data_IF_025413133692
#
_entry.id   IF_025413133692
#
_cell.length_a   1.000
_cell.length_b   1.000
_cell.length_c   1.000
_cell.angle_alpha   90.00
_cell.angle_beta   90.00
_cell.angle_gamma   90.00
#
_symmetry.space_group_name_H-M   'P 1'
#
loop_
_entity.id
_entity.type
_entity.pdbx_description
1 polymer ?
#
# COMPACT_ATOMS: atom_id res chain seq x y z
N UNK A 1 17.60 -5.23 21.58
CA UNK A 1 17.94 -3.98 20.62
C UNK A 1 17.10 -3.73 19.97
N UNK A 2 16.54 -2.60 20.47
CA UNK A 2 14.88 -1.73 19.74
C UNK A 2 14.69 -1.63 18.27
N UNK A 3 13.78 -2.50 17.65
CA UNK A 3 13.59 -1.84 16.27
C UNK A 3 13.45 -0.70 16.13
N UNK A 4 14.84 -0.27 15.22
CA UNK A 4 14.85 0.90 14.88
C UNK A 4 13.05 1.33 13.79
N UNK A 5 12.59 2.46 14.57
CA UNK A 5 11.16 2.71 13.67
C UNK A 5 11.48 3.23 12.21
N UNK A 6 11.62 2.07 11.12
CA UNK A 6 12.15 2.23 9.62
C UNK A 6 10.87 3.45 9.24
N UNK A 7 11.10 4.51 8.74
CA UNK A 7 9.67 4.64 7.78
C UNK A 7 9.94 3.73 6.53
N UNK A 8 8.45 3.88 6.75
CA UNK A 8 7.99 2.65 5.66
C UNK A 8 8.01 3.76 4.22
N UNK A 9 8.12 3.51 3.40
CA UNK A 9 8.29 4.07 1.52
C UNK A 9 7.18 3.59 1.23
N UNK A 10 5.73 4.63 0.90
CA UNK A 10 5.11 4.23 0.26
C UNK A 10 5.61 4.48 -1.90
N UNK A 11 5.54 2.99 -2.11
CA UNK A 11 5.61 2.69 -3.82
C UNK A 11 4.92 2.68 -4.66
N UNK A 12 4.76 2.83 -5.88
CA UNK A 12 3.87 2.82 -7.13
C UNK A 12 4.43 2.57 -8.41
N UNK A 13 3.99 1.62 -9.25
CA UNK A 13 4.09 1.64 -10.88
C UNK A 13 4.58 2.97 -11.26
N UNK A 14 5.76 3.20 -11.80
CA UNK A 14 6.05 4.13 -12.41
C UNK A 14 4.80 4.76 -13.44
N UNK A 15 3.98 3.77 -13.98
CA UNK A 15 2.64 4.50 -14.71
C UNK A 15 1.88 5.55 -14.39
N UNK A 16 1.72 5.44 -13.17
CA UNK A 16 1.43 6.15 -11.70
C UNK A 16 1.67 7.46 -12.12
N UNK A 17 0.62 8.19 -12.30
CA UNK A 17 0.74 9.79 -12.59
C UNK A 17 1.09 10.91 -11.54
N UNK A 18 0.88 10.16 -10.38
CA UNK A 18 1.08 11.14 -9.18
C UNK A 18 1.77 11.03 -8.33
N UNK A 19 3.07 12.07 -8.00
CA UNK A 19 3.84 12.16 -7.31
C UNK A 19 4.06 11.94 -5.89
N UNK A 20 2.99 12.34 -5.36
CA UNK A 20 2.35 13.03 -4.24
C UNK A 20 0.79 12.79 -3.63
N UNK A 21 0.29 12.36 -2.57
CA UNK A 21 -1.11 11.97 -2.59
C UNK A 21 -1.20 12.94 -0.49
N UNK A 22 -2.39 13.15 -0.16
CA UNK A 22 -2.31 13.14 0.96
C UNK A 22 -2.75 11.92 1.88
N UNK A 23 -2.21 11.91 3.11
CA UNK A 23 -2.84 10.89 3.71
C UNK A 23 -3.42 10.47 3.79
N UNK A 24 -5.01 11.45 3.60
CA UNK A 24 -6.38 10.83 3.73
C UNK A 24 -6.92 9.99 2.38
N UNK A 25 -5.98 10.00 1.26
CA UNK A 25 -6.40 9.42 0.23
C UNK A 25 -5.40 8.22 0.10
N UNK A 26 -3.88 8.43 0.75
CA UNK A 26 -3.72 6.85 0.72
C UNK A 26 -3.99 5.93 1.13
N UNK A 27 -4.90 6.25 2.74
CA UNK A 27 -6.20 5.86 3.74
C UNK A 27 -7.12 4.94 2.81
N UNK A 28 -7.86 5.80 2.13
CA UNK A 28 -8.99 5.85 0.82
C UNK A 28 -8.53 4.93 0.30
N UNK A 29 -7.12 4.58 -0.29
CA UNK A 29 -6.68 3.73 -1.52
C UNK A 29 -6.01 2.30 -0.44
N UNK A 30 -5.61 2.20 0.27
CA UNK A 30 -5.50 0.98 1.71
C UNK A 30 -6.61 0.69 2.33
N UNK A 31 -7.59 1.08 2.26
CA UNK A 31 -9.05 0.72 2.66
C UNK A 31 -9.75 0.06 1.69
N UNK A 32 -9.29 -0.05 0.44
CA UNK A 32 -10.17 -0.44 -0.88
C UNK A 32 -11.35 0.64 -1.46
N UNK A 33 -10.95 1.78 -0.49
CA UNK A 33 -12.70 2.78 -1.26
C UNK A 33 -12.18 3.81 -2.57
N UNK A 34 -10.87 3.99 -2.63
CA UNK A 34 -10.69 4.22 -3.55
C UNK A 34 -9.81 3.36 -4.58
N UNK A 35 -10.63 3.00 -5.53
CA UNK A 35 -10.61 1.67 -6.80
C UNK A 35 -9.97 2.34 -8.33
N UNK A 36 -9.83 3.87 -8.17
CA UNK A 36 -9.42 4.15 -9.82
C UNK A 36 -8.06 5.43 -9.57
N UNK A 37 -7.39 5.50 -10.34
CA UNK A 37 -6.04 6.52 -10.07
C UNK A 37 -6.95 7.93 -10.98
N UNK A 38 -6.76 9.22 -10.83
CA UNK A 38 -7.56 10.54 -11.30
C UNK A 38 -7.63 9.79 -12.63
N UNK A 39 -6.48 9.50 -13.46
CA UNK A 39 -6.59 9.20 -14.75
C UNK A 39 -7.30 8.13 -15.01
N UNK A 40 -8.47 7.54 -14.23
CA UNK A 40 -8.91 6.20 -14.47
C UNK A 40 -8.55 4.72 -14.21
N UNK A 41 -6.96 5.02 -14.50
CA UNK A 41 -6.40 3.24 -14.22
C UNK A 41 -7.00 2.91 -13.26
N UNK A 42 -7.09 1.62 -13.17
CA UNK A 42 -7.36 0.89 -11.92
C UNK A 42 -6.33 0.42 -11.01
N UNK A 43 -6.55 0.58 -10.23
CA UNK A 43 -5.66 0.63 -8.50
C UNK A 43 -5.66 -0.90 -8.10
N UNK A 44 -3.93 -1.08 -7.85
CA UNK A 44 -4.06 -2.59 -7.89
C UNK A 44 -3.03 -2.60 -5.98
N UNK A 45 -3.93 -2.69 -4.95
CA UNK A 45 -3.05 -2.87 -4.22
C UNK A 45 -2.36 -3.79 -3.23
N UNK A 46 -1.46 -4.08 -2.95
CA UNK A 46 -0.45 -4.88 -2.03
C UNK A 46 -0.18 -4.71 -1.25
N UNK A 47 -0.36 -5.86 -0.21
CA UNK A 47 0.04 -5.87 1.07
C UNK A 47 0.91 -7.18 1.69
N UNK A 48 1.87 -6.58 2.65
CA UNK A 48 2.31 -8.10 3.30
C UNK A 48 1.14 -8.32 4.32
N UNK A 49 1.40 -9.89 5.00
CA UNK A 49 0.43 -10.51 5.86
C UNK A 49 0.18 -9.47 6.96
N UNK A 50 -1.08 -9.37 7.38
CA UNK A 50 -1.49 -8.42 8.55
C UNK A 50 -0.78 -8.52 10.09
N UNK A 51 -0.30 -9.97 9.85
CA UNK A 51 0.40 -10.30 11.01
C UNK A 51 1.81 -10.41 10.85
N UNK A 52 2.63 -9.48 9.99
CA UNK A 52 3.98 -9.59 9.84
C UNK A 52 4.01 -7.92 10.46
N UNK A 53 5.37 -7.91 11.27
CA UNK A 53 5.58 -6.47 12.06
C UNK A 53 5.82 -5.45 10.88
N UNK A 54 5.91 -5.52 9.96
CA UNK A 54 6.53 -4.71 8.77
C UNK A 54 4.94 -4.13 8.40
N UNK A 55 3.81 -5.09 8.00
CA UNK A 55 2.80 -4.64 7.64
C UNK A 55 1.98 -3.17 8.93
N UNK A 56 1.77 -3.98 10.08
CA UNK A 56 1.74 -3.06 11.40
C UNK A 56 2.72 -1.68 11.79
N UNK A 57 3.56 -1.85 11.30
CA UNK A 57 4.60 -0.30 11.50
C UNK A 57 4.15 0.07 10.42
N UNK A 58 3.73 -0.36 9.06
CA UNK A 58 3.34 0.73 8.01
C UNK A 58 2.23 1.17 8.27
N UNK A 59 0.61 0.73 8.57
CA UNK A 59 -0.36 1.00 8.86
C UNK A 59 -0.43 1.72 10.10
N UNK A 60 0.32 2.07 10.85
CA UNK A 60 0.36 3.06 12.33
C UNK A 60 1.08 3.80 11.64
N UNK A 61 2.29 4.23 10.76
CA UNK A 61 3.04 5.30 10.11
C UNK A 61 2.88 6.28 9.22
N UNK A 62 2.53 5.04 8.38
CA UNK A 62 1.45 6.30 6.98
C UNK A 62 0.15 6.13 7.01
N UNK A 63 -0.70 5.27 7.81
CA UNK A 63 -2.05 5.38 7.30
C UNK A 63 -2.62 5.63 8.93
N UNK A 64 -1.63 5.75 9.92
CA UNK A 64 -2.20 6.31 11.17
C UNK A 64 -3.46 5.91 11.74
N UNK A 65 -3.72 4.47 11.70
CA UNK A 65 -4.66 3.91 12.12
C UNK A 65 -4.06 2.31 12.73
N UNK A 66 -4.96 1.59 13.59
CA UNK A 66 -4.41 0.92 14.05
C UNK A 66 -4.37 -0.66 12.78
N UNK A 67 -3.96 -1.54 12.72
CA UNK A 67 -4.17 -2.35 12.03
C UNK A 67 -5.29 -3.24 11.90
N UNK A 68 -5.51 -3.56 13.03
CA UNK A 68 -6.97 -4.30 13.51
C UNK A 68 -7.92 -3.57 12.80
N UNK A 69 -8.48 -2.50 12.65
CA UNK A 69 -9.07 -1.35 12.24
C UNK A 69 -9.15 -1.26 10.45
N UNK A 70 -7.84 -1.40 9.96
CA UNK A 70 -8.14 -1.60 8.47
C UNK A 70 -8.33 -2.68 8.07
N UNK A 71 -8.07 -4.45 8.97
CA UNK A 71 -8.63 -5.61 8.51
C UNK A 71 -10.52 -5.33 8.83
N UNK A 72 -10.95 -4.91 10.33
CA UNK A 72 -12.14 -4.78 9.92
C UNK A 72 -12.92 -3.96 8.79
N UNK A 73 -12.30 -2.59 8.18
CA UNK A 73 -13.01 -1.84 7.12
C UNK A 73 -12.66 -3.12 6.19
N UNK A 74 -11.73 -4.02 5.83
CA UNK A 74 -11.94 -4.55 4.77
C UNK A 74 -12.90 -6.03 4.81
N UNK A 75 -13.02 -6.56 6.28
CA UNK A 75 -14.22 -7.27 6.88
C UNK A 75 -15.37 -6.91 6.19
N UNK A 76 -16.13 -5.54 6.52
CA UNK A 76 -17.31 -5.12 6.45
C UNK A 76 -17.35 -5.04 4.50
N UNK A 77 -16.42 -4.42 4.06
CA UNK A 77 -16.88 -4.61 2.72
C UNK A 77 -17.05 -5.81 2.18
N UNK A 78 -16.47 -6.78 2.69
CA UNK A 78 -16.90 -8.34 2.00
C UNK A 78 -17.62 -8.85 2.45
N UNK A 79 -18.60 -8.43 3.29
CA UNK A 79 -19.89 -9.12 3.97
C UNK A 79 -20.86 -8.08 3.37
N UNK A 80 -21.04 -7.06 3.15
CA UNK A 80 -21.88 -6.32 2.07
C UNK A 80 -21.95 -7.00 0.85
N UNK A 81 -20.82 -7.49 0.31
CA UNK A 81 -21.02 -7.96 -1.27
C UNK A 81 -20.35 -6.94 -2.19
N UNK A 82 -19.89 -6.01 -1.51
CA UNK A 82 -19.07 -4.69 -2.58
C UNK A 82 -17.46 -5.46 -2.34
N UNK A 83 -17.01 -6.73 -1.75
CA UNK A 83 -15.76 -7.00 -1.17
C UNK A 83 -15.04 -6.97 -1.94
N UNK A 84 -13.88 -6.19 -2.24
CA UNK A 84 -12.69 -6.51 -2.28
C UNK A 84 -11.62 -5.96 -1.44
N UNK A 85 -10.72 -7.25 -1.00
CA UNK A 85 -9.40 -6.99 -0.46
C UNK A 85 -8.15 -6.99 -0.95
N UNK A 86 -7.24 -6.12 -0.49
CA UNK A 86 -5.48 -5.97 -1.20
C UNK A 86 -5.30 -7.01 -1.37
N UNK A 87 -4.19 -7.19 -2.61
CA UNK A 87 -3.29 -8.98 -2.85
C UNK A 87 -2.69 -8.74 -1.53
N UNK A 88 -2.11 -9.99 -1.07
CA UNK A 88 -1.17 -10.37 -0.56
C UNK A 88 -0.38 -10.68 -0.76
N UNK A 89 1.23 -10.33 -0.56
CA UNK A 89 2.63 -10.65 -0.85
C UNK A 89 3.21 -11.33 0.09
N UNK A 90 3.79 -12.73 -0.04
CA UNK A 90 4.73 -13.17 1.08
C UNK A 90 6.11 -11.86 1.81
N UNK A 91 6.28 -11.07 1.17
CA UNK A 91 8.14 -10.29 0.86
C UNK A 91 7.95 -9.32 0.31
N UNK A 92 9.02 -8.16 0.80
CA UNK A 92 9.37 -7.10 0.37
C UNK A 92 9.62 -7.01 -1.26
N UNK A 93 10.24 -8.25 -1.37
CA UNK A 93 11.15 -8.56 -2.58
C UNK A 93 10.05 -8.86 -3.78
N UNK A 94 9.18 -9.58 -3.33
CA UNK A 94 7.77 -9.71 -3.86
C UNK A 94 6.88 -8.85 -4.29
N UNK A 95 6.70 -7.76 -3.28
CA UNK A 95 6.32 -6.51 -3.17
C UNK A 95 6.69 -6.01 -4.20
N UNK A 96 7.85 -5.52 -4.27
CA UNK A 96 8.66 -4.63 -5.23
C UNK A 96 8.52 -5.35 -6.83
N UNK A 97 8.73 -6.71 -6.90
CA UNK A 97 8.00 -7.38 -8.41
C UNK A 97 6.80 -6.97 -8.97
N UNK A 98 5.66 -7.37 -7.72
CA UNK A 98 4.40 -7.22 -8.04
C UNK A 98 4.04 -5.71 -8.37
N UNK A 99 4.56 -4.53 -7.51
CA UNK A 99 4.91 -3.31 -7.96
C UNK A 99 5.04 -2.61 -9.23
N UNK A 100 6.58 -3.54 -9.58
CA UNK A 100 6.67 -3.07 -11.21
C UNK A 100 6.56 -3.60 -12.32
N UNK A 101 5.73 -4.68 -12.00
CA UNK A 101 5.13 -5.87 -13.54
C UNK A 101 3.13 -5.30 -14.08
N UNK A 102 3.20 -4.55 -12.77
CA UNK A 102 1.28 -4.19 -12.59
C UNK A 102 1.23 -2.76 -12.86
N UNK A 103 0.45 -2.69 -13.88
CA UNK A 103 0.06 -1.02 -14.36
C UNK A 103 -0.86 -0.69 -13.12
N UNK A 104 -0.76 0.95 -12.44
CA UNK A 104 -1.42 1.38 -11.13
C UNK A 104 -1.26 0.63 -10.01
N UNK A 105 -0.28 0.13 -9.57
CA UNK A 105 0.01 -0.86 -8.52
C UNK A 105 0.60 0.23 -7.41
N UNK A 106 0.15 -0.13 -6.82
CA UNK A 106 0.71 0.38 -5.20
C UNK A 106 1.32 -0.63 -4.11
N UNK A 107 2.32 -0.11 -3.39
CA UNK A 107 2.61 -0.61 -2.52
C UNK A 107 3.59 -0.20 -1.18
N UNK A 108 4.26 -0.74 -0.62
CA UNK A 108 5.03 0.14 0.51
C UNK A 108 6.46 -0.91 1.21
N UNK A 109 7.27 -0.09 1.21
CA UNK A 109 8.76 -0.78 1.91
C UNK A 109 9.47 -0.41 2.99
N UNK A 110 10.03 -0.96 3.52
CA UNK A 110 10.82 -0.81 5.26
C UNK A 110 12.17 -0.26 5.01
N UNK A 111 12.32 -0.83 3.85
CA UNK A 111 13.95 -0.41 3.27
C UNK A 111 13.44 0.44 1.88
N UNK A 112 14.08 1.82 1.79
CA UNK A 112 13.32 2.65 0.72
C UNK A 112 14.21 1.95 -0.75
N UNK A 113 13.25 2.09 -1.43
CA UNK A 113 13.83 1.88 -3.08
C UNK A 113 15.26 2.20 -3.37
N UNK A 114 16.30 1.37 -3.72
CA UNK A 114 17.19 1.05 -4.46
C UNK A 114 16.53 1.37 -5.88
N UNK A 115 17.10 2.11 -6.62
CA UNK A 115 16.65 2.52 -8.15
C UNK A 115 16.11 1.76 -8.94
N UNK A 116 14.70 0.86 -9.13
CA UNK A 116 14.86 -0.24 -9.82
C UNK A 116 13.67 -0.02 -11.19
N UNK A 117 13.71 -1.05 -12.05
CA UNK A 117 12.58 -0.51 -13.58
C UNK A 117 11.60 -0.78 -13.08
N UNK A 118 11.17 0.39 -13.14
CA UNK A 118 9.58 0.66 -13.52
C UNK A 118 8.66 1.13 -11.94
N UNK A 119 8.90 1.41 -10.66
CA UNK A 119 8.49 1.45 -9.88
C UNK A 119 9.04 3.17 -9.32
N UNK A 120 8.32 3.91 -8.53
CA UNK A 120 8.41 4.99 -7.98
C UNK A 120 8.39 4.91 -6.68
N UNK A 121 8.86 5.74 -5.73
CA UNK A 121 8.25 6.44 -4.49
C UNK A 121 6.99 7.30 -4.96
N UNK A 122 6.44 7.19 -3.83
CA UNK A 122 4.87 8.09 -3.64
C UNK A 122 4.83 8.93 -2.57
N UNK A 123 4.96 10.27 -2.29
CA UNK A 123 5.49 10.88 -1.32
C UNK A 123 3.93 11.39 -0.88
N UNK A 124 4.32 11.47 0.83
CA UNK A 124 2.95 11.58 1.43
C UNK A 124 2.67 13.11 1.53
N UNK A 125 1.80 14.13 1.52
CA UNK A 125 1.88 15.48 1.91
C UNK A 125 1.08 15.41 3.17
#
# INVERSE_FOLDING_TARGET
>A
MLPRIGFSEVIVNSNVSLDSVSRQYLLSVFSMQTRTWPEGQSIRVYILPPQQPEHRSFVKSELKLFPYQLVKIWDRSVFSGSGQSPMIVESEEEMLRKVSENKGAIGYLLKGIEEGDNVKALRIK
#
